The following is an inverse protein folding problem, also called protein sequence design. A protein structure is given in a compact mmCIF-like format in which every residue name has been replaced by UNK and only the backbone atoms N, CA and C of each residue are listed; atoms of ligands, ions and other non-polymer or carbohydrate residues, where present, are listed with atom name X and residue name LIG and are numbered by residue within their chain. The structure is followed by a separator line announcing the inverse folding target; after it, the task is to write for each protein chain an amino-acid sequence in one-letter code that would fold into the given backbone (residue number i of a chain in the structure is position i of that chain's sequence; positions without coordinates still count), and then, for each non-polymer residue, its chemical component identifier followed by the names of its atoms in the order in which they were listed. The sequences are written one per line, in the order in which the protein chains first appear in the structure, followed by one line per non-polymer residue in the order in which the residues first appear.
data_IF_431862735963
#
_entry.id   IF_431862735963
#
_cell.length_a   1.000
_cell.length_b   1.000
_cell.length_c   1.000
_cell.angle_alpha   90.00
_cell.angle_beta   90.00
_cell.angle_gamma   90.00
#
_symmetry.space_group_name_H-M   'P 1'
#
loop_
_entity.id
_entity.type
_entity.pdbx_description
1 polymer ?
#
# COMPACT_ATOMS: atom_id res chain seq x y z
N UNK A 1 11.45 -13.85 -25.25
CA UNK A 1 10.33 -14.21 -24.60
C UNK A 1 10.58 -14.25 -23.11
N UNK A 2 10.79 -13.10 -22.56
CA UNK A 2 11.48 -12.78 -20.99
C UNK A 2 10.47 -13.16 -19.91
N UNK A 3 10.73 -14.34 -19.14
CA UNK A 3 10.24 -14.69 -18.26
C UNK A 3 9.88 -13.24 -17.17
N UNK A 4 9.02 -13.00 -16.71
CA UNK A 4 8.41 -11.91 -15.81
C UNK A 4 9.18 -12.69 -14.36
N UNK A 5 10.04 -12.23 -13.91
CA UNK A 5 10.85 -12.66 -12.68
C UNK A 5 9.78 -12.02 -11.28
N UNK A 6 8.78 -12.91 -11.07
CA UNK A 6 8.44 -12.82 -9.77
C UNK A 6 9.34 -12.76 -8.79
N UNK A 7 9.70 -11.42 -8.16
CA UNK A 7 10.09 -11.10 -6.98
C UNK A 7 9.79 -12.08 -5.97
N UNK A 8 10.12 -13.32 -5.38
CA UNK A 8 9.61 -13.79 -4.33
C UNK A 8 8.67 -12.47 -3.32
N UNK A 9 8.09 -12.56 -3.00
CA UNK A 9 7.35 -11.55 -2.01
C UNK A 9 7.80 -12.31 -0.63
N UNK A 10 8.39 -12.13 0.32
CA UNK A 10 9.13 -12.42 1.35
C UNK A 10 7.97 -11.94 2.37
N UNK A 11 6.95 -13.15 2.68
CA UNK A 11 5.72 -12.60 3.56
C UNK A 11 6.28 -12.31 4.94
N UNK A 12 7.41 -12.58 5.21
CA UNK A 12 8.22 -12.12 6.69
C UNK A 12 8.70 -10.68 6.52
N UNK A 13 8.85 -10.25 5.52
CA UNK A 13 9.51 -8.88 5.01
C UNK A 13 8.22 -8.01 4.89
N UNK A 14 6.83 -8.47 4.45
CA UNK A 14 5.63 -7.61 4.71
C UNK A 14 5.84 -7.00 5.82
N UNK A 15 5.47 -5.82 5.34
CA UNK A 15 5.01 -4.61 6.66
C UNK A 15 3.47 -4.93 6.71
N UNK A 16 3.07 -5.97 8.30
CA UNK A 16 1.33 -5.89 7.51
C UNK A 16 0.22 -4.97 7.98
N UNK A 17 1.16 -3.47 8.41
CA UNK A 17 0.20 -2.62 8.38
C UNK A 17 -0.49 -1.87 6.75
N UNK A 18 0.94 -2.19 5.93
CA UNK A 18 0.75 -1.48 4.56
C UNK A 18 -0.18 -2.77 3.68
N UNK A 19 -0.78 -3.87 4.62
CA UNK A 19 -1.55 -4.75 4.36
C UNK A 19 -2.85 -3.85 4.16
N UNK A 20 -3.23 -3.59 5.66
CA UNK A 20 -4.19 -2.74 6.46
C UNK A 20 -4.71 -1.72 5.63
N UNK A 21 -3.61 -0.96 5.51
CA UNK A 21 -3.89 0.41 4.67
C UNK A 21 -4.05 0.37 3.29
N UNK A 22 -3.75 -0.61 2.73
CA UNK A 22 -4.27 -0.97 1.35
C UNK A 22 -5.41 -1.14 1.05
N UNK A 23 -6.09 -1.96 1.92
CA UNK A 23 -7.35 -2.49 2.00
C UNK A 23 -8.23 -1.17 2.47
N UNK A 24 -8.14 -0.54 3.13
CA UNK A 24 -9.07 0.53 3.48
C UNK A 24 -8.82 1.63 2.26
N UNK A 25 -7.55 1.90 1.69
CA UNK A 25 -7.38 2.66 0.36
C UNK A 25 -7.98 2.29 -1.09
N UNK A 26 -8.18 0.61 -1.16
CA UNK A 26 -9.13 -0.04 -2.27
C UNK A 26 -10.62 0.38 -1.82
N UNK A 27 -10.95 0.46 -0.36
CA UNK A 27 -12.34 0.23 0.15
C UNK A 27 -13.07 1.70 -0.29
N UNK A 28 -12.04 3.01 0.19
CA UNK A 28 -12.25 4.34 -0.01
C UNK A 28 -12.06 5.13 -0.98
N UNK A 29 -11.14 4.80 -1.63
CA UNK A 29 -10.66 4.76 -3.64
C UNK A 29 -10.70 6.55 -3.12
N UNK A 30 -10.17 7.20 -2.06
CA UNK A 30 -9.95 8.27 -1.62
C UNK A 30 -8.83 8.62 -0.17
N UNK A 31 -7.60 8.91 -0.96
CA UNK A 31 -7.15 9.49 0.59
C UNK A 31 -7.02 9.77 1.52
N UNK A 32 -7.94 10.97 1.42
CA UNK A 32 -8.42 12.36 2.38
C UNK A 32 -9.71 11.29 3.63
N UNK A 33 -10.38 10.53 3.24
CA UNK A 33 -11.47 9.58 3.67
C UNK A 33 -10.52 8.22 4.58
N UNK A 34 -10.32 7.49 3.71
CA UNK A 34 -8.88 6.68 3.81
C UNK A 34 -7.87 7.37 5.53
N UNK A 35 -8.16 8.26 5.59
CA UNK A 35 -7.03 9.13 6.31
C UNK A 35 -7.95 9.38 7.78
N UNK A 36 -9.32 9.60 7.78
CA UNK A 36 -10.27 9.88 8.45
C UNK A 36 -10.54 8.41 8.90
N UNK A 37 -10.78 7.41 8.21
CA UNK A 37 -11.30 6.09 8.53
C UNK A 37 -10.30 5.13 9.34
N UNK A 38 -8.52 5.81 9.11
CA UNK A 38 -7.29 5.49 9.98
C UNK A 38 -7.27 5.61 10.96
N UNK A 39 -7.82 7.06 11.31
CA UNK A 39 -7.29 8.05 12.23
C UNK A 39 -5.96 8.59 12.41
N UNK A 40 -5.57 8.95 11.40
CA UNK A 40 -4.42 9.45 10.90
C UNK A 40 -4.42 10.36 9.68
N UNK A 41 -2.96 11.41 9.81
CA UNK A 41 -2.93 12.75 8.67
C UNK A 41 -3.21 11.73 6.99
N UNK A 42 -3.58 12.95 6.47
CA UNK A 42 -3.47 12.21 4.49
C UNK A 42 -2.39 12.27 4.38
N UNK A 43 -1.27 13.44 4.43
CA UNK A 43 0.52 13.02 4.04
C UNK A 43 0.44 11.32 4.86
N UNK A 44 0.52 10.88 6.00
CA UNK A 44 0.89 9.63 6.64
C UNK A 44 0.51 8.87 5.87
N UNK A 45 -0.99 8.62 5.38
CA UNK A 45 -1.73 7.45 4.34
C UNK A 45 -1.00 8.31 2.73
N UNK A 46 -0.71 9.06 2.40
CA UNK A 46 -0.30 9.32 0.75
C UNK A 46 1.45 9.06 1.23
N UNK A 47 2.56 9.04 1.96
CA UNK A 47 3.32 8.22 2.27
C UNK A 47 3.40 6.41 2.23
N UNK A 48 2.04 6.12 2.75
CA UNK A 48 2.22 4.69 2.66
C UNK A 48 2.05 4.63 1.04
N UNK A 49 0.77 5.13 0.64
CA UNK A 49 0.52 5.06 -0.66
C UNK A 49 1.63 4.78 -1.83
N UNK A 50 2.70 5.52 -1.46
CA UNK A 50 4.00 5.83 -2.22
C UNK A 50 4.21 4.19 -1.56
N UNK A 51 4.97 3.80 -0.47
CA UNK A 51 5.52 2.83 -0.09
C UNK A 51 4.74 1.51 -0.51
N UNK A 52 3.66 1.43 -0.95
CA UNK A 52 2.79 0.32 -1.97
C UNK A 52 2.78 0.18 -2.87
N UNK A 53 2.92 1.28 -3.48
CA UNK A 53 3.42 1.46 -4.63
C UNK A 53 4.82 0.81 -5.05
N UNK A 54 5.89 1.08 -4.55
CA UNK A 54 7.49 0.81 -4.43
C UNK A 54 6.85 -0.55 -4.27
N UNK A 55 6.45 -1.16 -3.05
CA UNK A 55 6.37 -2.92 -2.26
C UNK A 55 5.32 -3.58 -4.20
N UNK A 56 4.90 -3.06 -4.68
CA UNK A 56 3.92 -3.50 -5.70
C UNK A 56 4.34 -3.38 -7.11
N UNK A 57 5.15 -2.64 -7.43
CA UNK A 57 6.10 -1.94 -8.51
C UNK A 57 4.89 -1.29 -9.75
N UNK A 58 4.28 -0.23 -8.74
CA UNK A 58 2.87 0.27 -9.37
C UNK A 58 3.43 1.57 -9.65
N UNK A 59 3.03 2.30 -10.48
CA UNK A 59 3.27 3.96 -10.72
C UNK A 59 2.69 4.63 -10.07
#
# INVERSE_FOLDING_TARGET
MGVISLQEIKLSEIDLNLLYILQVLIDELNVTKAAQKLNVSQPAVSRSLARLRDVFNDP
#
